data_IF_438469880805
#
_entry.id   IF_438469880805
#
_cell.length_a   1.000
_cell.length_b   1.000
_cell.length_c   1.000
_cell.angle_alpha   90.00
_cell.angle_beta   90.00
_cell.angle_gamma   90.00
#
_symmetry.space_group_name_H-M   'P 1'
#
loop_
_entity.id
_entity.type
_entity.pdbx_description
1 polymer ?
#
# COMPACT_ATOMS: atom_id res chain seq x y z
N UNK A 1 -20.89 2.51 16.79
CA UNK A 1 -19.34 3.45 17.16
C UNK A 1 -18.96 3.37 15.29
N UNK A 2 -19.47 5.08 15.12
CA UNK A 2 -18.51 4.99 13.67
C UNK A 2 -17.06 4.77 13.59
N UNK A 3 -17.13 3.97 12.54
CA UNK A 3 -15.46 4.55 12.34
C UNK A 3 -14.97 6.14 11.44
N UNK A 4 -14.30 6.26 11.40
CA UNK A 4 -13.74 7.59 10.77
C UNK A 4 -12.81 6.65 10.27
N UNK A 5 -13.42 6.64 9.09
CA UNK A 5 -12.83 6.43 7.28
C UNK A 5 -11.22 6.82 7.26
N UNK A 6 -10.98 7.82 7.50
CA UNK A 6 -9.43 7.88 7.53
C UNK A 6 -8.57 7.29 8.57
N UNK A 7 -9.16 6.42 9.64
CA UNK A 7 -8.44 5.74 10.64
C UNK A 7 -8.05 4.14 9.63
N UNK A 8 -8.35 3.77 8.56
CA UNK A 8 -8.24 2.43 7.47
C UNK A 8 -7.11 3.10 6.60
N UNK A 9 -6.87 4.33 6.46
CA UNK A 9 -5.48 4.76 5.85
C UNK A 9 -4.08 5.73 6.44
N UNK A 10 -3.19 5.02 5.81
CA UNK A 10 -2.24 5.35 6.80
C UNK A 10 -0.81 5.99 5.47
N UNK A 11 -0.99 7.68 5.76
CA UNK A 11 0.07 8.06 4.49
C UNK A 11 1.62 7.93 4.99
N UNK A 12 2.22 7.13 4.31
CA UNK A 12 3.80 6.92 4.70
C UNK A 12 4.57 7.77 4.14
N UNK A 13 5.46 8.01 4.04
CA UNK A 13 6.86 8.71 3.83
C UNK A 13 8.24 7.57 3.78
N UNK A 14 9.12 7.33 3.04
CA UNK A 14 10.22 6.33 3.23
C UNK A 14 11.34 6.93 2.39
N UNK A 15 12.48 7.08 2.87
CA UNK A 15 14.00 7.30 2.09
C UNK A 15 14.10 6.33 1.38
N UNK A 16 15.12 6.25 0.50
CA UNK A 16 15.71 5.16 0.31
C UNK A 16 16.19 3.94 1.01
N UNK A 17 15.76 3.09 0.67
CA UNK A 17 16.42 1.75 1.59
C UNK A 17 15.39 1.45 2.88
N UNK A 18 14.78 2.40 2.77
CA UNK A 18 14.16 1.71 3.99
C UNK A 18 12.39 1.15 4.50
N UNK A 19 12.30 -0.02 5.05
CA UNK A 19 11.20 -0.58 5.02
C UNK A 19 10.00 0.21 5.44
N UNK A 20 9.35 -0.13 4.11
CA UNK A 20 7.96 0.67 4.45
C UNK A 20 6.55 0.25 5.15
N UNK A 21 6.89 -1.11 4.37
CA UNK A 21 5.78 -2.07 5.14
C UNK A 21 6.24 -3.73 5.38
N UNK A 22 5.69 -4.12 6.50
CA UNK A 22 6.06 -5.89 6.37
C UNK A 22 4.62 -6.55 6.60
N UNK A 23 3.97 -7.51 5.68
CA UNK A 23 2.45 -7.80 5.84
C UNK A 23 2.95 -8.75 7.40
N UNK A 24 3.65 -9.18 7.70
CA UNK A 24 2.99 -9.82 9.47
C UNK A 24 2.87 -8.67 9.89
N UNK A 25 3.24 -7.43 9.91
CA UNK A 25 2.68 -6.84 10.96
C UNK A 25 1.46 -6.15 10.81
N UNK A 26 1.06 -6.41 9.85
CA UNK A 26 -0.07 -5.36 8.88
C UNK A 26 -1.18 -5.90 8.44
N UNK A 27 -1.19 -7.05 8.12
CA UNK A 27 -2.00 -7.89 7.55
C UNK A 27 -2.50 -8.21 5.82
N UNK A 28 -3.26 -8.08 5.61
CA UNK A 28 -3.61 -7.50 4.30
C UNK A 28 -3.88 -6.18 3.99
N UNK A 29 -3.02 -5.96 2.89
CA UNK A 29 -3.20 -4.24 2.67
C UNK A 29 -2.74 -4.19 1.13
N UNK A 30 -3.81 -2.89 1.00
CA UNK A 30 -3.34 -2.38 -0.39
C UNK A 30 -2.26 -1.20 -0.22
N UNK A 31 -1.32 -1.08 -1.23
CA UNK A 31 -0.19 0.30 -1.11
C UNK A 31 -0.54 0.90 -2.48
N UNK A 32 -0.64 2.45 -2.53
CA UNK A 32 -0.80 3.23 -3.50
C UNK A 32 0.39 3.94 -3.34
N UNK A 33 0.86 3.67 -4.39
CA UNK A 33 2.25 4.80 -4.75
C UNK A 33 1.96 5.93 -5.26
N UNK A 34 2.27 7.26 -3.72
CA UNK A 34 1.59 8.52 -4.78
C UNK A 34 3.22 9.36 -5.21
N UNK A 35 4.26 9.09 -5.28
CA UNK A 35 5.45 9.07 -5.45
C UNK A 35 6.88 8.29 -5.07
N UNK A 36 7.64 8.54 -6.13
CA UNK A 36 8.97 7.35 -5.91
C UNK A 36 8.55 5.85 -6.26
N UNK A 37 9.20 5.45 -5.77
CA UNK A 37 9.15 3.88 -6.32
C UNK A 37 9.30 2.73 -5.20
N UNK A 38 8.78 1.43 -4.87
CA UNK A 38 8.69 0.03 -4.14
C UNK A 38 9.39 -0.76 -4.71
N UNK A 39 9.98 -1.53 -3.94
CA UNK A 39 10.13 -2.75 -4.46
C UNK A 39 9.81 -3.66 -2.92
N UNK A 40 8.84 -4.80 -3.89
CA UNK A 40 8.66 -6.12 -2.78
C UNK A 40 9.56 -7.11 -2.89
N UNK A 41 9.73 -7.70 -0.98
CA UNK A 41 10.49 -8.74 -1.68
C UNK A 41 9.86 -9.77 -1.01
N UNK A 42 9.94 -10.83 -0.91
CA UNK A 42 9.53 -12.27 -0.81
C UNK A 42 9.89 -12.39 0.52
N UNK A 43 9.28 -13.88 1.28
CA UNK A 43 10.13 -14.34 2.40
C UNK A 43 11.15 -14.65 2.35
N UNK A 44 11.83 -14.84 1.27
CA UNK A 44 13.16 -15.63 0.70
C UNK A 44 14.04 -13.83 0.80
N UNK A 45 13.79 -13.05 1.27
CA UNK A 45 14.48 -11.82 0.43
C UNK A 45 14.80 -11.33 -0.88
N UNK A 46 13.91 -12.13 -2.04
CA UNK A 46 13.84 -12.05 -3.21
C UNK A 46 13.22 -10.99 -3.61
N UNK A 47 13.50 -9.90 -4.44
CA UNK A 47 13.14 -8.85 -4.79
C UNK A 47 11.53 -9.88 -5.94
N UNK A 48 10.33 -9.55 -6.20
CA UNK A 48 9.53 -10.29 -6.97
C UNK A 48 8.88 -9.41 -7.15
N UNK A 49 8.73 -7.68 -7.34
CA UNK A 49 7.77 -6.80 -8.11
C UNK A 49 8.74 -5.18 -7.88
N UNK A 50 8.01 -4.44 -8.83
CA UNK A 50 8.31 -2.80 -8.54
C UNK A 50 6.92 -2.39 -8.86
N UNK A 51 6.61 -1.77 -8.05
CA UNK A 51 5.48 -0.59 -7.69
C UNK A 51 5.62 0.77 -7.95
N UNK A 52 5.38 1.30 -9.15
CA UNK A 52 5.61 2.52 -9.60
C UNK A 52 4.87 3.53 -9.13
N UNK A 53 5.23 4.82 -9.19
CA UNK A 53 4.18 5.68 -8.92
C UNK A 53 3.04 5.66 -10.05
N UNK A 54 2.08 5.91 -9.20
CA UNK A 54 0.82 5.90 -10.10
C UNK A 54 0.47 4.39 -9.87
N UNK A 55 0.42 3.43 -9.03
CA UNK A 55 0.44 1.87 -8.91
C UNK A 55 0.17 1.71 -7.71
N UNK A 56 -0.63 0.40 -7.66
CA UNK A 56 -1.09 -0.35 -6.14
C UNK A 56 -0.72 -1.44 -6.70
N UNK A 57 -0.59 -1.50 -5.56
CA UNK A 57 -0.48 -3.58 -5.53
C UNK A 57 -0.92 -4.03 -3.99
N UNK A 58 -2.03 -5.25 -4.27
CA UNK A 58 -2.52 -5.86 -2.93
C UNK A 58 -1.48 -6.69 -2.72
N UNK A 59 -0.70 -6.80 -0.95
CA UNK A 59 -0.22 -7.82 -0.63
C UNK A 59 -1.08 -8.52 0.64
N UNK A 60 -0.91 -9.82 0.36
CA UNK A 60 -2.26 -10.92 1.04
C UNK A 60 -1.29 -11.02 2.30
N UNK A 61 -1.60 -11.39 3.58
CA UNK A 61 -0.76 -12.00 4.46
C UNK A 61 -0.31 -13.27 4.42
N UNK A 62 -0.81 -13.99 3.98
CA UNK A 62 -1.00 -15.04 3.90
C UNK A 62 0.34 -15.83 3.56
N UNK A 63 1.48 -15.09 2.55
CA UNK A 63 2.51 -14.61 2.12
C UNK A 63 3.16 -13.58 3.18
N UNK A 64 4.87 -13.65 2.98
CA UNK A 64 5.33 -12.16 3.93
C UNK A 64 6.05 -12.02 3.18
N UNK A 65 5.61 -10.48 2.95
CA UNK A 65 6.03 -9.23 2.05
C UNK A 65 6.44 -8.35 2.89
N UNK A 66 7.60 -7.42 2.14
CA UNK A 66 8.18 -6.43 2.57
C UNK A 66 8.30 -5.62 1.43
N UNK A 67 7.71 -4.05 1.86
CA UNK A 67 7.95 -2.97 0.72
C UNK A 67 9.37 -1.80 1.08
N UNK A 68 10.01 -1.99 0.04
CA UNK A 68 10.95 -1.35 0.65
C UNK A 68 10.85 -0.13 -0.31
N UNK A 69 11.38 1.16 0.00
CA UNK A 69 11.67 2.23 -0.77
C UNK A 69 12.75 2.20 -1.54
N UNK A 70 12.62 2.19 -3.09
CA UNK A 70 14.29 2.53 -3.56
C UNK A 70 14.79 3.39 -3.88
N UNK A 71 13.63 4.88 -3.68
CA UNK A 71 13.86 6.22 -4.01
C UNK A 71 12.59 6.87 -3.07
N UNK A 72 12.94 8.26 -2.57
CA UNK A 72 12.01 9.08 -1.53
C UNK A 72 11.41 8.18 -1.90
N UNK A 73 9.99 7.94 -1.51
CA UNK A 73 9.01 7.54 -1.96
C UNK A 73 7.36 7.67 -0.48
N UNK A 74 6.51 8.25 -1.67
CA UNK A 74 5.17 8.64 -0.48
C UNK A 74 4.07 7.44 -0.77
N UNK A 75 3.49 6.72 -0.49
CA UNK A 75 2.28 6.00 0.14
C UNK A 75 1.17 5.98 0.63
N UNK A 76 0.49 5.44 0.50
CA UNK A 76 -0.74 5.39 1.16
C UNK A 76 -1.26 4.08 1.15
N UNK A 77 -1.02 3.11 2.61
CA UNK A 77 -1.17 2.06 2.95
C UNK A 77 -2.84 2.13 3.42
N UNK A 78 -3.49 1.28 2.86
CA UNK A 78 -5.22 0.45 3.18
C UNK A 78 -4.92 -0.66 3.59
N UNK A 79 -5.71 -1.08 4.64
CA UNK A 79 -5.80 -1.91 5.18
C UNK A 79 -7.27 -2.72 4.64
N UNK A 80 -7.38 -4.03 4.03
CA UNK A 80 -7.81 -4.72 3.13
C UNK A 80 -9.02 -5.60 3.23
N UNK A 81 -8.61 -6.10 4.32
CA UNK A 81 -9.68 -7.09 5.28
C UNK A 81 -10.48 -7.50 3.95
N UNK A 82 -11.68 -7.92 4.07
CA UNK A 82 -12.56 -8.50 3.37
C UNK A 82 -12.03 -8.49 1.57
N UNK A 83 -12.06 -7.05 1.35
CA UNK A 83 -11.40 -7.27 -0.08
C UNK A 83 -10.47 -8.03 -0.85
N UNK A 84 -9.68 -8.42 0.53
CA UNK A 84 -8.26 -9.40 -0.24
C UNK A 84 -9.28 -10.54 -0.36
N UNK A 85 -10.28 -11.11 0.09
CA UNK A 85 -10.93 -12.18 0.20
C UNK A 85 -11.54 -12.68 -1.12
N UNK A 86 -11.98 -11.32 -1.71
CA UNK A 86 -13.14 -11.28 -3.23
C UNK A 86 -11.99 -11.58 -4.13
N UNK A 87 -10.53 -11.06 -3.95
CA UNK A 87 -9.27 -11.02 -5.11
C UNK A 87 -8.80 -12.46 -4.84
N UNK A 88 -8.87 -13.01 -3.67
CA UNK A 88 -7.83 -13.97 -3.60
C UNK A 88 -8.50 -15.70 -4.07
N UNK A 89 -9.76 -15.26 -3.85
CA UNK A 89 -11.36 -16.10 -5.22
C UNK A 89 -10.99 -16.55 -6.39
N UNK A 90 -10.28 -15.64 -6.78
CA UNK A 90 -10.18 -15.30 -8.44
C UNK A 90 -9.28 -16.72 -8.81
N UNK A 91 -9.85 -17.76 -9.73
CA UNK A 91 -8.84 -18.97 -10.27
C UNK A 91 -7.41 -18.61 -10.67
N UNK A 92 -7.41 -16.99 -11.41
CA UNK A 92 -6.38 -16.64 -11.61
C UNK A 92 -5.74 -15.76 -10.73
N UNK A 93 -5.90 -15.77 -9.51
CA UNK A 93 -4.95 -15.17 -8.62
C UNK A 93 -3.47 -16.50 -7.72
N UNK A 94 -2.65 -15.75 -7.99
CA UNK A 94 -1.61 -16.10 -7.73
C UNK A 94 -0.76 -15.47 -6.43
N UNK A 95 -0.81 -16.11 -5.74
CA UNK A 95 -0.19 -15.40 -4.63
C UNK A 95 0.91 -15.06 -4.52
N UNK A 96 2.35 -15.83 -4.85
CA UNK A 96 3.29 -15.97 -5.48
C UNK A 96 3.68 -14.36 -6.24
N UNK A 97 3.01 -13.96 -6.81
CA UNK A 97 2.90 -12.65 -7.70
C UNK A 97 2.09 -11.80 -7.48
N UNK A 98 2.41 -10.48 -6.97
CA UNK A 98 1.20 -9.47 -5.91
C UNK A 98 0.85 -8.94 -7.66
N UNK A 99 -0.83 -8.40 -7.72
CA UNK A 99 -0.94 -8.09 -8.45
C UNK A 99 -1.38 -6.51 -8.23
N UNK A 100 -0.40 -5.97 -9.65
CA UNK A 100 -0.06 -4.56 -10.05
C UNK A 100 -0.74 -3.74 -10.76
N UNK A 101 -1.66 -3.08 -10.22
CA UNK A 101 -2.66 -2.01 -11.78
C UNK A 101 -2.07 -0.45 -11.49
N UNK A 102 -2.31 -0.10 -12.36
CA UNK A 102 -3.32 1.40 -12.34
C UNK A 102 -3.53 1.86 -11.28
N UNK A 103 -3.57 3.18 -10.80
CA UNK A 103 -4.36 3.90 -10.55
C UNK A 103 -5.13 4.93 -10.89
N UNK A 104 -6.60 4.76 -11.28
CA UNK A 104 -7.30 5.07 -12.50
C UNK A 104 -7.40 6.54 -11.85
N UNK A 105 -7.64 7.78 -12.69
CA UNK A 105 -8.20 9.19 -12.50
C UNK A 105 -8.75 9.21 -11.30
N UNK A 106 -10.29 8.79 -11.34
CA UNK A 106 -11.20 9.01 -9.93
C UNK A 106 -10.69 7.92 -9.28
N UNK A 107 -10.24 7.55 -8.57
CA UNK A 107 -9.01 7.06 -7.66
C UNK A 107 -7.89 7.83 -6.94
N UNK A 108 -7.54 8.77 -7.89
CA UNK A 108 -6.00 9.40 -7.81
C UNK A 108 -6.87 10.50 -7.14
N UNK A 109 -7.50 10.70 -7.49
CA UNK A 109 -8.00 12.10 -7.07
C UNK A 109 -8.63 11.89 -5.61
N UNK A 110 -9.04 10.84 -5.46
CA UNK A 110 -9.85 10.60 -4.06
C UNK A 110 -8.74 9.86 -2.67
N UNK A 111 -7.69 9.83 -3.31
CA UNK A 111 -6.37 9.27 -2.88
C UNK A 111 -5.65 10.84 -2.55
N UNK A 112 -5.86 11.29 -3.04
CA UNK A 112 -4.87 12.98 -3.07
C UNK A 112 -5.93 13.86 -2.08
N UNK A 113 -7.07 13.25 -2.17
CA UNK A 113 -7.97 14.23 -1.21
C UNK A 113 -7.69 13.27 0.57
N UNK A 114 -7.21 12.37 0.61
CA UNK A 114 -7.04 11.25 1.81
C UNK A 114 -5.73 12.26 2.36
N UNK A 115 -4.60 12.22 1.48
CA UNK A 115 -3.78 12.98 2.09
C UNK A 115 -3.47 14.52 2.34
N UNK A 116 -4.37 14.86 1.88
CA UNK A 116 -4.66 16.17 2.05
C UNK A 116 -5.30 16.39 3.57
N UNK A 117 -6.17 15.66 3.59
CA UNK A 117 -6.71 15.48 5.13
C UNK A 117 -6.06 14.91 6.23
N UNK A 118 -5.11 14.04 5.74
CA UNK A 118 -4.61 14.09 7.09
C UNK A 118 -3.19 14.68 7.38
N UNK A 119 -2.67 15.29 5.86
CA UNK A 119 -1.50 16.35 6.45
C UNK A 119 -2.53 17.63 7.12
N UNK A 120 -3.81 18.04 7.08
CA UNK A 120 -4.44 19.16 7.80
C UNK A 120 -4.51 18.65 9.37
N UNK A 121 -5.00 17.45 9.16
CA UNK A 121 -5.03 16.70 10.95
C UNK A 121 -3.84 16.81 11.72
N UNK A 122 -3.08 17.04 11.06
CA UNK A 122 -1.65 16.94 11.84
C UNK A 122 -1.32 18.08 11.84
N UNK A 123 -1.37 19.04 11.22
CA UNK A 123 -0.90 20.50 11.40
C UNK A 123 -1.60 21.43 12.99
N UNK A 124 -3.37 20.34 12.78
CA UNK A 124 -3.89 21.10 13.56
C UNK A 124 -3.66 20.50 15.44
N UNK A 125 -3.21 19.25 15.49
CA UNK A 125 -2.27 19.13 16.46
C UNK A 125 -1.17 19.38 16.99
N UNK A 126 -0.59 20.12 16.18
CA UNK A 126 0.55 20.83 16.19
C UNK A 126 0.69 21.99 16.61
#
# INVERSE_FOLDING_TARGET
>A
MKRNVLNQFECKTGKACEILCNTDDTGNILLFVSSGKLVIYNRNQTPIADVNEGYFVLLPAEKSFIATAITLTRLILMHAGPLSEMITDDPEWNPDRPVILPICPSLAKTLYLIEYYQNEKRSELN
#
